data_IF_176776932906
#
_entry.id   IF_176776932906
#
_cell.length_a   1.000
_cell.length_b   1.000
_cell.length_c   1.000
_cell.angle_alpha   90.00
_cell.angle_beta   90.00
_cell.angle_gamma   90.00
#
_symmetry.space_group_name_H-M   'P 1'
#
loop_
_entity.id
_entity.type
_entity.pdbx_description
1 polymer ?
#
# COMPACT_ATOMS: atom_id res chain seq x y z
N UNK A 1 -23.79 1.61 8.09
CA UNK A 1 -23.56 1.91 9.43
C UNK A 1 -23.84 0.20 9.92
N UNK A 2 -22.53 -0.17 11.25
CA UNK A 2 -22.91 -0.88 12.32
C UNK A 2 -22.88 -2.54 11.91
N UNK A 3 -21.63 -3.09 11.90
CA UNK A 3 -21.42 -4.25 12.73
C UNK A 3 -20.41 -4.18 14.20
N UNK A 4 -20.37 -4.15 15.66
CA UNK A 4 -19.13 -3.69 16.25
C UNK A 4 -18.60 -5.31 16.41
N UNK A 5 -17.29 -5.49 16.05
CA UNK A 5 -16.81 -6.46 16.11
C UNK A 5 -15.59 -6.04 16.09
N UNK A 6 -14.44 -4.85 16.50
CA UNK A 6 -13.02 -4.56 16.90
C UNK A 6 -12.51 -5.72 17.65
N UNK A 7 -12.21 -6.75 16.90
CA UNK A 7 -11.38 -7.97 17.28
C UNK A 7 -10.39 -7.39 16.25
N UNK A 8 -8.87 -7.40 17.41
CA UNK A 8 -7.57 -6.41 17.08
C UNK A 8 -6.82 -7.04 16.28
N UNK A 9 -7.48 -7.96 14.77
CA UNK A 9 -6.86 -7.82 13.46
C UNK A 9 -6.47 -6.72 12.46
N UNK A 10 -5.58 -5.72 12.61
CA UNK A 10 -5.41 -5.02 11.69
C UNK A 10 -6.21 -4.97 10.25
N UNK A 11 -7.21 -4.57 9.83
CA UNK A 11 -7.91 -5.03 8.34
C UNK A 11 -7.53 -3.90 7.59
N UNK A 12 -6.52 -4.12 7.03
CA UNK A 12 -5.85 -3.08 5.55
C UNK A 12 -6.84 -3.37 4.81
N UNK A 13 -7.52 -2.67 4.54
CA UNK A 13 -8.40 -2.21 3.31
C UNK A 13 -7.26 -2.48 1.92
N UNK A 14 -8.05 -3.66 1.51
CA UNK A 14 -7.03 -3.30 -0.23
C UNK A 14 -8.17 -2.57 -1.04
N UNK A 15 -7.83 -1.99 -1.87
CA UNK A 15 -8.28 -1.35 -2.91
C UNK A 15 -8.85 -2.68 -3.73
N UNK A 16 -8.54 -3.23 -4.07
CA UNK A 16 -8.59 -4.47 -4.72
C UNK A 16 -10.04 -5.53 -4.39
N UNK A 17 -10.43 -5.33 -3.04
CA UNK A 17 -11.84 -5.34 -2.52
C UNK A 17 -12.92 -4.04 -2.79
N UNK A 18 -12.30 -3.09 -2.71
CA UNK A 18 -13.46 -1.63 -2.13
C UNK A 18 -13.59 -1.86 -4.13
N UNK A 19 -12.92 -0.95 -4.45
CA UNK A 19 -12.89 -0.69 -6.06
C UNK A 19 -13.83 -1.70 -7.12
N UNK A 20 -14.25 -2.77 -7.00
CA UNK A 20 -15.09 -3.61 -7.88
C UNK A 20 -16.45 -3.32 -7.12
N UNK A 21 -16.83 -3.14 -5.80
CA UNK A 21 -17.64 -2.69 -5.60
C UNK A 21 -18.25 -1.56 -5.37
N UNK A 22 -17.45 -0.70 -6.03
CA UNK A 22 -17.73 0.77 -6.29
C UNK A 22 -17.89 0.85 -7.79
N UNK A 23 -18.22 -0.20 -8.67
CA UNK A 23 -18.08 -0.73 -10.04
C UNK A 23 -16.70 -0.17 -11.46
N UNK A 24 -15.73 -0.70 -10.42
CA UNK A 24 -14.33 -0.68 -11.59
C UNK A 24 -14.11 -2.31 -11.38
N UNK A 25 -13.66 -2.44 -13.27
CA UNK A 25 -13.03 -3.37 -13.39
C UNK A 25 -11.67 -3.06 -13.75
N UNK A 26 -10.92 -4.23 -12.76
CA UNK A 26 -9.40 -4.55 -12.13
C UNK A 26 -8.34 -5.04 -13.25
N UNK A 27 -7.46 -4.33 -13.27
CA UNK A 27 -6.51 -4.98 -14.30
C UNK A 27 -5.59 -6.12 -13.24
N UNK A 28 -4.88 -7.66 -13.86
CA UNK A 28 -4.27 -7.69 -12.82
C UNK A 28 -3.26 -6.92 -12.04
N UNK A 29 -3.12 -7.12 -11.32
CA UNK A 29 -1.84 -6.38 -10.17
C UNK A 29 -0.51 -6.98 -10.42
N UNK A 30 0.04 -5.73 -10.27
CA UNK A 30 1.78 -6.30 -11.15
C UNK A 30 2.06 -5.68 -9.55
N UNK A 31 3.47 -5.89 -9.60
CA UNK A 31 4.18 -5.50 -8.14
C UNK A 31 5.24 -4.91 -8.99
N UNK A 32 5.75 -3.66 -7.98
CA UNK A 32 6.73 -2.45 -8.43
C UNK A 32 7.81 -2.71 -7.18
N UNK A 33 8.70 -1.91 -7.41
CA UNK A 33 9.90 -1.59 -6.54
C UNK A 33 10.20 -0.17 -6.50
N UNK A 34 9.29 0.69 -5.65
CA UNK A 34 9.82 1.68 -5.45
C UNK A 34 11.52 1.60 -4.37
N UNK A 35 12.48 2.86 -4.60
CA UNK A 35 13.46 3.13 -3.88
C UNK A 35 12.99 4.67 -3.45
N UNK A 36 13.22 4.57 -2.21
CA UNK A 36 13.32 6.37 -1.34
C UNK A 36 13.97 5.75 -0.15
N UNK A 37 14.77 7.06 -0.15
CA UNK A 37 16.14 7.27 1.46
C UNK A 37 16.88 5.77 1.37
N UNK A 38 17.17 5.26 0.36
CA UNK A 38 17.80 4.14 0.37
C UNK A 38 17.32 2.83 0.52
N UNK A 39 15.89 2.99 1.35
CA UNK A 39 15.14 1.36 1.14
C UNK A 39 14.36 1.38 -0.29
N UNK A 40 14.21 -0.01 -0.16
CA UNK A 40 13.25 -0.73 -1.43
C UNK A 40 11.71 -0.81 -0.74
N UNK A 41 11.34 -0.26 -1.39
CA UNK A 41 9.68 -0.23 -0.81
C UNK A 41 8.99 -1.28 -1.90
N UNK A 42 8.79 -2.49 -1.56
CA UNK A 42 7.56 -3.16 -2.08
C UNK A 42 6.28 -2.32 -2.25
N UNK A 43 6.06 -2.48 -3.93
CA UNK A 43 4.45 -1.71 -3.81
C UNK A 43 3.90 -2.42 -5.22
N UNK A 44 2.52 -2.53 -4.92
CA UNK A 44 1.37 -2.68 -5.80
C UNK A 44 1.19 -1.35 -7.13
N UNK A 45 0.90 -2.20 -8.07
CA UNK A 45 0.06 -1.44 -9.43
C UNK A 45 -0.68 -2.02 -10.09
N UNK A 46 -2.45 -1.26 -9.93
CA UNK A 46 -3.07 -1.64 -11.44
C UNK A 46 -3.92 -0.92 -11.65
N UNK A 47 -4.60 -1.34 -12.95
CA UNK A 47 -5.30 0.18 -13.77
C UNK A 47 -6.66 -0.46 -13.18
N UNK A 48 -7.93 0.40 -12.80
CA UNK A 48 -9.44 0.23 -11.96
C UNK A 48 -9.90 0.97 -13.42
N UNK A 49 -10.83 0.68 -13.92
CA UNK A 49 -11.69 1.13 -15.24
C UNK A 49 -13.19 0.90 -15.09
N UNK A 50 -13.62 2.19 -15.15
CA UNK A 50 -15.01 2.57 -14.51
C UNK A 50 -15.88 3.40 -15.95
N UNK A 51 -17.03 3.53 -16.41
CA UNK A 51 -17.07 4.13 -17.33
C UNK A 51 -17.36 5.41 -17.22
N UNK A 52 -15.97 6.21 -18.61
CA UNK A 52 -15.67 7.38 -18.95
C UNK A 52 -14.86 7.55 -17.71
N UNK A 53 -13.84 6.43 -17.04
CA UNK A 53 -12.63 6.66 -16.02
C UNK A 53 -11.68 5.64 -16.01
N UNK A 54 -10.65 5.86 -16.35
CA UNK A 54 -9.78 5.12 -16.53
C UNK A 54 -8.60 5.91 -15.06
N UNK A 55 -8.13 4.92 -14.08
CA UNK A 55 -7.48 4.79 -12.89
C UNK A 55 -6.12 4.33 -13.06
N UNK A 56 -4.86 5.16 -13.15
CA UNK A 56 -3.94 3.99 -12.83
C UNK A 56 -3.43 4.14 -10.96
N UNK A 57 -3.22 2.92 -10.90
CA UNK A 57 -3.30 2.84 -8.93
C UNK A 57 -2.25 2.12 -8.73
N UNK A 58 -0.98 3.11 -7.72
CA UNK A 58 0.22 2.50 -7.06
C UNK A 58 -0.58 2.44 -5.93
N UNK A 59 0.06 1.16 -4.92
CA UNK A 59 0.00 1.26 -3.46
C UNK A 59 0.61 0.78 -2.60
N UNK A 60 1.37 0.89 -1.44
CA UNK A 60 1.97 0.40 -0.70
C UNK A 60 1.19 -0.13 0.63
N UNK A 61 1.42 -1.08 1.25
CA UNK A 61 0.98 -1.12 3.07
C UNK A 61 2.49 -1.72 3.80
N UNK A 62 3.00 -1.21 4.97
CA UNK A 62 3.64 -1.32 5.90
C UNK A 62 3.07 -1.70 6.97
N UNK A 63 3.31 -3.27 7.70
CA UNK A 63 3.16 -3.23 9.12
C UNK A 63 4.74 -3.70 9.57
N UNK A 64 4.78 -2.81 10.85
CA UNK A 64 6.15 -2.73 11.49
C UNK A 64 7.63 -2.35 10.48
N UNK A 65 8.05 -3.49 10.70
CA UNK A 65 9.19 -3.01 9.18
C UNK A 65 9.40 -4.04 8.09
N UNK A 66 7.78 -4.80 7.96
CA UNK A 66 7.76 -5.49 7.17
C UNK A 66 6.92 -4.95 5.72
N UNK A 67 6.86 -5.06 4.59
CA UNK A 67 5.94 -4.34 3.50
C UNK A 67 5.33 -6.14 3.00
N UNK A 68 4.14 -6.90 3.64
CA UNK A 68 3.70 -8.14 3.20
C UNK A 68 2.89 -7.79 1.48
N UNK A 69 3.22 -8.41 0.95
CA UNK A 69 2.37 -8.40 -0.72
C UNK A 69 1.12 -9.08 -0.82
N UNK A 70 1.29 -10.23 -0.21
CA UNK A 70 0.22 -11.42 -0.32
C UNK A 70 -0.85 -11.30 0.56
N UNK A 71 -1.85 -12.07 0.76
CA UNK A 71 -2.81 -11.66 1.75
C UNK A 71 -2.85 -13.02 3.09
N UNK A 72 -2.01 -13.92 2.69
CA UNK A 72 -1.65 -15.09 3.32
C UNK A 72 0.05 -14.90 4.24
N UNK A 73 0.75 -14.26 3.53
CA UNK A 73 1.67 -13.66 4.17
C UNK A 73 1.31 -12.61 5.46
N UNK A 74 0.02 -11.34 5.20
CA UNK A 74 0.05 -10.54 5.86
C UNK A 74 -0.84 -11.33 7.60
N UNK A 75 -1.43 -12.18 6.92
CA UNK A 75 -2.59 -13.43 7.92
C UNK A 75 -0.97 -13.90 9.04
N UNK A 76 -0.25 -14.72 8.41
CA UNK A 76 0.85 -15.73 9.04
C UNK A 76 1.52 -14.20 9.95
N UNK A 77 1.69 -13.17 9.02
CA UNK A 77 2.52 -11.77 10.39
C UNK A 77 1.47 -11.35 11.41
N UNK A 78 0.04 -11.14 10.66
CA UNK A 78 -0.80 -11.11 12.11
C UNK A 78 -0.93 -11.84 12.89
N UNK A 79 -0.86 -13.29 12.85
CA UNK A 79 -0.93 -14.35 13.58
C UNK A 79 -0.29 -14.45 14.57
N UNK A 80 1.45 -14.09 14.09
CA UNK A 80 2.61 -14.22 14.50
C UNK A 80 2.85 -12.90 15.79
N UNK A 81 2.27 -11.71 15.43
CA UNK A 81 2.44 -10.67 15.90
C UNK A 81 1.15 -10.63 17.05
N UNK A 82 0.13 -11.22 16.91
CA UNK A 82 -0.86 -11.04 17.92
C UNK A 82 -0.74 -12.27 19.11
N UNK A 83 0.06 -13.36 18.54
CA UNK A 83 1.08 -14.06 19.77
C UNK A 83 2.23 -13.52 20.71
N UNK A 84 2.53 -12.77 19.89
CA UNK A 84 3.40 -12.00 20.82
C UNK A 84 2.89 -10.74 21.64
N UNK A 85 2.11 -10.48 21.79
CA UNK A 85 1.43 -9.39 22.52
C UNK A 85 1.34 -8.06 21.37
N UNK A 86 2.58 -8.02 20.33
CA UNK A 86 2.63 -6.87 19.28
C UNK A 86 1.96 -7.00 19.00
N UNK A 87 1.17 -5.45 18.47
CA UNK A 87 0.00 -5.07 17.48
C UNK A 87 0.83 -3.51 16.24
N UNK A 88 1.85 -4.31 15.98
CA UNK A 88 2.58 -3.29 14.68
C UNK A 88 1.91 -1.88 14.46
N UNK A 89 2.45 -1.15 14.44
CA UNK A 89 1.83 0.32 13.52
C UNK A 89 1.70 -0.32 12.03
N UNK A 90 0.66 -0.12 11.45
CA UNK A 90 0.61 -0.15 9.60
C UNK A 90 0.48 1.01 9.31
N UNK A 91 0.25 1.28 7.87
CA UNK A 91 0.13 2.49 7.28
C UNK A 91 -0.48 1.44 5.62
N UNK A 92 -0.95 2.41 5.43
CA UNK A 92 -1.26 2.07 3.45
C UNK A 92 -1.30 3.64 2.81
N UNK A 93 -0.05 3.20 2.14
CA UNK A 93 0.03 5.08 0.54
C UNK A 93 -0.55 4.56 -0.39
N UNK A 94 -1.37 4.90 -1.23
CA UNK A 94 -1.97 4.65 -2.16
C UNK A 94 -1.80 6.25 -2.93
N UNK A 95 -1.13 6.11 -4.06
CA UNK A 95 -0.97 7.03 -5.46
C UNK A 95 -1.66 6.81 -6.87
N UNK A 96 -2.87 8.24 -7.15
CA UNK A 96 -3.17 7.22 -8.47
C UNK A 96 -2.84 8.73 -9.47
N UNK A 97 -3.48 8.30 -10.77
CA UNK A 97 -3.57 9.35 -11.76
C UNK A 97 -4.80 8.80 -12.62
N UNK A 98 -5.11 9.52 -13.47
CA UNK A 98 -6.15 9.75 -14.76
C UNK A 98 -5.77 9.93 -15.79
N UNK A 99 -6.60 9.41 -16.48
CA UNK A 99 -6.60 9.56 -18.28
C UNK A 99 -4.93 9.17 -18.76
N UNK A 100 -4.35 8.47 -18.28
CA UNK A 100 -3.04 8.03 -18.96
C UNK A 100 -3.07 6.94 -19.20
N UNK A 101 -2.36 6.46 -20.01
CA UNK A 101 -1.83 4.64 -20.00
C UNK A 101 -1.11 4.06 -18.76
N UNK A 102 -0.94 3.08 -18.56
CA UNK A 102 0.01 2.08 -17.18
C UNK A 102 1.06 2.20 -17.72
N UNK A 103 1.74 2.29 -18.47
CA UNK A 103 3.12 2.36 -18.88
C UNK A 103 3.69 3.51 -18.93
N UNK A 104 3.23 4.68 -19.20
CA UNK A 104 3.02 6.16 -18.54
C UNK A 104 3.17 6.37 -17.29
N UNK A 105 1.76 6.14 -16.52
CA UNK A 105 1.45 5.94 -15.51
C UNK A 105 2.39 5.97 -14.37
N UNK A 106 3.39 4.14 -14.56
CA UNK A 106 4.48 3.52 -13.81
C UNK A 106 5.65 4.56 -13.60
N UNK A 107 6.52 5.19 -14.03
CA UNK A 107 7.48 6.08 -13.53
C UNK A 107 6.50 7.39 -12.97
N UNK A 108 5.81 7.79 -13.49
CA UNK A 108 5.16 9.20 -12.73
C UNK A 108 4.67 8.75 -11.54
N UNK A 109 4.14 7.64 -10.98
CA UNK A 109 3.63 7.37 -9.62
C UNK A 109 4.93 7.00 -9.04
N UNK A 110 5.57 6.08 -8.97
CA UNK A 110 6.52 5.96 -8.57
C UNK A 110 7.85 7.01 -7.94
N UNK A 111 7.93 8.07 -8.87
CA UNK A 111 8.76 9.01 -9.24
C UNK A 111 8.17 10.03 -8.00
N UNK A 112 6.28 10.12 -8.48
CA UNK A 112 6.15 11.29 -7.18
C UNK A 112 6.03 10.37 -5.68
N UNK A 113 6.24 8.79 -5.85
CA UNK A 113 5.98 8.51 -4.57
C UNK A 113 7.69 8.42 -3.77
N UNK A 114 8.11 8.16 -4.60
CA UNK A 114 9.87 8.76 -4.25
C UNK A 114 9.93 10.21 -3.67
N UNK A 115 9.58 10.86 -4.30
CA UNK A 115 9.80 12.61 -4.13
C UNK A 115 9.03 12.77 -2.73
N UNK A 116 7.70 12.52 -2.92
CA UNK A 116 7.27 13.04 -1.67
C UNK A 116 7.45 12.16 -0.48
N UNK A 117 7.69 11.13 -0.23
CA UNK A 117 8.80 10.88 1.12
C UNK A 117 9.99 11.29 1.15
N UNK A 118 10.92 11.53 0.72
CA UNK A 118 12.09 12.03 0.80
C UNK A 118 11.53 13.85 0.85
N UNK A 119 11.01 14.58 0.66
CA UNK A 119 10.16 15.87 0.87
C UNK A 119 9.96 15.89 1.65
N UNK A 120 9.25 15.10 2.26
CA UNK A 120 8.36 14.67 3.90
C UNK A 120 9.14 14.98 5.09
N UNK A 121 8.66 15.77 5.93
CA UNK A 121 9.54 15.80 7.42
C UNK A 121 10.08 13.99 7.65
N UNK A 122 10.85 14.62 8.99
CA UNK A 122 11.49 13.08 9.32
C UNK A 122 10.43 12.16 10.21
N UNK A 123 9.64 13.04 10.62
CA UNK A 123 8.35 12.24 11.24
C UNK A 123 7.17 11.23 10.63
N UNK A 124 7.07 12.00 8.89
CA UNK A 124 6.16 11.38 8.20
C UNK A 124 7.19 10.20 7.54
N UNK A 125 8.68 10.43 7.40
CA UNK A 125 9.30 9.80 6.43
C UNK A 125 8.98 8.54 7.82
N UNK A 126 9.74 8.77 9.09
CA UNK A 126 9.60 7.34 9.84
C UNK A 126 8.18 6.43 9.69
N UNK A 127 6.82 7.24 9.74
CA UNK A 127 5.40 6.41 9.51
C UNK A 127 5.39 5.91 7.94
N UNK A 128 6.24 6.34 6.83
CA UNK A 128 5.95 6.03 5.70
C UNK A 128 7.07 4.50 5.31
N UNK A 129 8.46 4.72 5.96
CA UNK A 129 9.30 3.78 5.74
C UNK A 129 9.54 2.93 6.99
N UNK A 130 9.13 3.50 8.21
CA UNK A 130 9.41 2.72 9.17
C UNK A 130 10.59 2.77 10.26
N UNK A 131 11.12 2.55 10.93
CA UNK A 131 12.43 2.56 11.50
C UNK A 131 13.43 1.66 10.88
N UNK A 132 14.50 1.82 10.71
CA UNK A 132 15.69 1.22 9.72
C UNK A 132 16.08 0.26 10.80
N UNK A 133 15.75 -0.49 10.00
CA UNK A 133 16.14 -2.19 11.21
C UNK A 133 17.57 -2.14 11.09
N UNK A 134 18.19 -1.34 11.35
CA UNK A 134 19.65 -1.18 11.32
C UNK A 134 20.50 -0.26 12.75
N UNK A 135 19.97 -0.41 13.82
CA UNK A 135 20.20 -0.25 14.96
C UNK A 135 19.74 -1.59 16.38
#
# INVERSE_FOLDING_TARGET
>A
AYNNAQDGVLQVHRPEVCYPVGGFELSATQEIMLNASGQVVPANMFTATAPGRVEQVAYFTRLGSAYPRKWIEQRVAVMRANLAGDIPDGMMMRVSTLGIDQREARPLLAGFTTQFIESSNPRMQRLLLGQDSRG
#
